data_IF_206507293702
#
_entry.id   IF_206507293702
#
_cell.length_a   1.000
_cell.length_b   1.000
_cell.length_c   1.000
_cell.angle_alpha   90.00
_cell.angle_beta   90.00
_cell.angle_gamma   90.00
#
_symmetry.space_group_name_H-M   'P 1'
#
loop_
_entity.id
_entity.type
_entity.pdbx_description
1 polymer ?
#
# COMPACT_ATOMS: atom_id res chain seq x y z
N UNK A 1 72.00 -48.27 -14.03
CA UNK A 1 72.11 -48.50 -12.75
C UNK A 1 71.05 -47.79 -11.99
N UNK A 2 69.92 -48.00 -10.96
CA UNK A 2 69.60 -49.67 -10.62
C UNK A 2 68.00 -49.73 -10.34
N UNK A 3 66.97 -50.58 -9.69
CA UNK A 3 67.33 -52.00 -10.17
C UNK A 3 66.18 -52.81 -10.83
N UNK A 4 66.36 -53.81 -11.10
CA UNK A 4 64.94 -54.65 -11.75
C UNK A 4 64.58 -55.62 -10.14
N UNK A 5 63.51 -55.52 -10.18
CA UNK A 5 62.52 -56.17 -8.40
C UNK A 5 62.76 -57.36 -9.04
N UNK A 6 63.02 -58.66 -8.48
CA UNK A 6 63.11 -59.98 -8.78
C UNK A 6 61.24 -60.01 -8.28
N UNK A 7 61.02 -61.19 -9.05
CA UNK A 7 60.08 -62.34 -9.37
C UNK A 7 59.64 -62.99 -8.17
N UNK A 8 58.15 -62.42 -7.70
CA UNK A 8 57.84 -62.95 -6.09
C UNK A 8 57.28 -64.54 -6.96
N UNK A 9 57.81 -65.33 -6.51
CA UNK A 9 57.50 -67.21 -6.81
C UNK A 9 56.19 -66.81 -5.69
N UNK A 10 54.66 -67.39 -6.99
CA UNK A 10 53.60 -67.44 -6.95
C UNK A 10 53.69 -68.37 -5.02
N UNK A 11 52.99 -67.57 -4.34
CA UNK A 11 52.14 -68.29 -3.31
C UNK A 11 50.87 -69.74 -3.42
N UNK A 12 51.27 -70.56 -3.52
CA UNK A 12 50.51 -71.86 -4.23
C UNK A 12 49.10 -71.33 -3.16
N UNK A 13 47.68 -71.57 -4.16
CA UNK A 13 46.26 -71.00 -3.51
C UNK A 13 46.59 -72.11 -2.95
N UNK A 14 46.21 -72.05 -1.60
CA UNK A 14 45.38 -72.75 -0.78
C UNK A 14 44.11 -73.22 -1.66
N UNK A 15 43.64 -74.72 -1.11
CA UNK A 15 42.92 -75.46 -1.62
C UNK A 15 41.35 -74.53 -1.38
N UNK A 16 40.85 -74.00 -2.37
CA UNK A 16 39.45 -73.10 -1.69
C UNK A 16 38.21 -74.26 -0.78
N UNK A 17 38.12 -73.96 0.40
CA UNK A 17 37.81 -74.77 1.28
C UNK A 17 36.11 -73.86 0.83
N UNK A 18 35.26 -75.10 0.96
CA UNK A 18 33.75 -75.04 0.89
C UNK A 18 33.27 -75.10 2.20
N UNK A 19 32.62 -74.54 2.54
CA UNK A 19 31.56 -74.80 3.59
C UNK A 19 32.62 -75.94 4.95
N UNK A 20 34.13 -75.55 5.11
CA UNK A 20 34.82 -76.56 5.89
C UNK A 20 35.19 -77.64 5.21
N UNK A 21 35.25 -78.07 4.35
CA UNK A 21 35.49 -79.37 3.38
C UNK A 21 36.28 -79.06 2.19
N UNK A 22 37.17 -79.60 1.45
CA UNK A 22 37.78 -79.09 0.16
C UNK A 22 36.66 -79.31 -0.81
N UNK A 23 37.13 -78.90 -2.04
CA UNK A 23 35.80 -79.30 -2.89
C UNK A 23 36.00 -80.51 -3.89
N UNK A 24 37.12 -81.74 -3.42
CA UNK A 24 37.60 -82.68 -3.97
C UNK A 24 36.82 -83.97 -2.97
N UNK A 25 36.88 -83.49 -1.52
CA UNK A 25 36.22 -84.82 -0.43
C UNK A 25 34.46 -84.36 -0.48
N UNK A 26 33.88 -83.51 -1.48
CA UNK A 26 32.32 -83.70 -0.99
C UNK A 26 31.97 -84.21 -1.69
N UNK A 27 30.88 -84.65 -1.49
CA UNK A 27 29.66 -85.96 -2.43
C UNK A 27 28.93 -84.61 -3.54
N UNK A 28 28.56 -85.52 -4.41
CA UNK A 28 27.95 -84.44 -5.59
C UNK A 28 26.86 -83.80 -5.05
N UNK A 29 25.69 -84.62 -4.18
CA UNK A 29 24.82 -84.41 -3.53
C UNK A 29 24.86 -82.94 -2.59
N UNK A 30 25.91 -82.92 -1.91
CA UNK A 30 26.36 -81.70 -1.19
C UNK A 30 27.51 -80.56 -1.89
N UNK A 31 27.93 -80.92 -2.56
CA UNK A 31 28.02 -80.16 -4.00
C UNK A 31 27.06 -78.77 -4.27
N UNK A 32 26.28 -80.22 -5.05
CA UNK A 32 24.41 -79.40 -4.95
C UNK A 32 23.82 -78.32 -4.23
N UNK A 33 23.47 -79.03 -3.12
CA UNK A 33 23.37 -78.19 -2.00
C UNK A 33 23.50 -76.95 -1.90
N UNK A 34 24.86 -77.01 -1.85
CA UNK A 34 25.87 -75.75 -1.59
C UNK A 34 25.67 -74.65 -2.87
N UNK A 35 26.02 -75.34 -3.99
CA UNK A 35 25.43 -74.31 -5.13
C UNK A 35 23.94 -73.31 -4.93
N UNK A 36 22.89 -74.53 -4.60
CA UNK A 36 21.56 -74.07 -4.51
C UNK A 36 21.55 -72.89 -2.82
N UNK A 37 21.94 -73.21 -2.26
CA UNK A 37 22.26 -72.40 -1.27
C UNK A 37 22.43 -70.75 -1.52
N UNK A 38 24.10 -71.09 -2.10
CA UNK A 38 24.88 -69.67 -2.91
C UNK A 38 23.78 -69.08 -3.75
N UNK A 39 23.37 -70.01 -4.75
CA UNK A 39 21.92 -69.05 -5.54
C UNK A 39 20.95 -68.26 -4.91
N UNK A 40 20.81 -68.67 -3.56
CA UNK A 40 19.68 -68.63 -2.60
C UNK A 40 19.66 -67.31 -1.78
N UNK A 41 21.08 -66.98 -1.53
CA UNK A 41 21.84 -66.04 -0.88
C UNK A 41 22.54 -64.82 -1.71
N UNK A 42 23.26 -65.56 -3.36
CA UNK A 42 22.91 -63.94 -3.86
C UNK A 42 21.54 -63.77 -4.22
N UNK A 43 20.66 -64.58 -4.79
CA UNK A 43 19.38 -64.18 -5.58
C UNK A 43 18.77 -63.18 -3.86
N UNK A 44 18.79 -63.15 -2.57
CA UNK A 44 18.77 -62.35 -1.34
C UNK A 44 19.34 -60.76 -1.19
N UNK A 45 20.54 -61.13 -1.50
CA UNK A 45 21.40 -59.99 -1.83
C UNK A 45 21.14 -59.11 -2.77
N UNK A 46 20.90 -59.75 -4.06
CA UNK A 46 20.11 -58.89 -5.46
C UNK A 46 18.88 -58.09 -4.91
N UNK A 47 17.58 -58.92 -4.21
CA UNK A 47 16.49 -58.22 -3.39
C UNK A 47 16.61 -57.40 -2.91
N UNK A 48 17.95 -57.28 -1.92
CA UNK A 48 18.33 -56.21 -0.65
C UNK A 48 18.88 -55.20 -1.27
N UNK A 49 19.89 -55.31 -1.79
CA UNK A 49 20.64 -54.24 -2.79
C UNK A 49 19.67 -53.53 -3.89
N UNK A 50 18.53 -53.88 -4.27
CA UNK A 50 17.47 -53.37 -5.40
C UNK A 50 16.70 -52.60 -3.76
N UNK A 51 16.28 -53.08 -2.82
CA UNK A 51 15.25 -52.60 -2.26
C UNK A 51 16.03 -51.24 -1.41
N UNK A 52 17.52 -51.26 -1.10
CA UNK A 52 18.70 -50.13 -1.02
C UNK A 52 18.49 -49.08 -2.14
N UNK A 53 18.37 -49.54 -2.99
CA UNK A 53 18.89 -48.39 -3.98
C UNK A 53 17.43 -47.58 -4.01
N UNK A 54 16.53 -48.25 -4.25
CA UNK A 54 14.98 -47.52 -4.03
C UNK A 54 14.81 -46.49 -3.32
N UNK A 55 15.13 -47.10 -1.99
CA UNK A 55 15.22 -46.44 -0.49
C UNK A 55 16.12 -45.06 -1.01
N UNK A 56 17.00 -45.08 -1.21
CA UNK A 56 17.91 -44.27 -1.61
C UNK A 56 17.74 -43.33 -2.33
N UNK A 57 16.64 -43.56 -3.77
CA UNK A 57 16.79 -42.55 -4.94
C UNK A 57 15.35 -41.87 -4.35
N UNK A 58 14.28 -42.53 -3.10
CA UNK A 58 13.27 -42.09 -2.47
C UNK A 58 14.08 -41.07 -1.96
N UNK A 59 14.52 -41.13 -0.99
CA UNK A 59 15.31 -40.46 -0.09
C UNK A 59 16.09 -39.12 -0.81
N UNK A 60 16.72 -39.30 -2.01
CA UNK A 60 17.25 -38.20 -2.96
C UNK A 60 16.08 -37.22 -3.36
N UNK A 61 15.08 -37.92 -3.71
CA UNK A 61 13.71 -36.99 -4.31
C UNK A 61 13.10 -36.42 -3.20
N UNK A 62 13.04 -36.76 -1.86
CA UNK A 62 12.48 -36.03 -0.93
C UNK A 62 13.34 -34.78 0.09
N UNK A 63 14.71 -35.16 -0.59
CA UNK A 63 15.83 -34.06 0.28
C UNK A 63 15.42 -33.26 -1.14
N UNK A 64 15.59 -33.55 -2.62
CA UNK A 64 15.15 -32.31 -3.45
C UNK A 64 13.85 -30.96 -3.55
N UNK A 65 12.86 -32.13 -3.31
CA UNK A 65 11.70 -31.64 -3.13
C UNK A 65 11.64 -30.95 -2.30
N UNK A 66 12.54 -31.01 -0.57
CA UNK A 66 12.33 -30.15 0.71
C UNK A 66 13.17 -29.19 0.34
N UNK A 67 14.13 -29.32 -0.25
CA UNK A 67 15.16 -27.99 -0.27
C UNK A 67 14.76 -27.36 -1.49
N UNK A 68 13.58 -27.72 -2.69
CA UNK A 68 13.48 -26.52 -3.44
C UNK A 68 12.35 -26.29 -3.00
N UNK A 69 11.29 -26.38 -2.04
CA UNK A 69 10.60 -25.85 -1.41
C UNK A 69 11.09 -24.71 -0.30
N UNK A 70 11.97 -25.40 0.30
CA UNK A 70 12.79 -24.49 1.08
C UNK A 70 13.26 -23.06 0.08
N UNK A 71 13.69 -23.00 -0.68
CA UNK A 71 14.48 -21.88 -1.84
C UNK A 71 13.11 -21.39 -2.23
N UNK A 72 11.86 -21.71 -2.39
CA UNK A 72 10.94 -21.20 -2.93
C UNK A 72 10.39 -20.67 -1.47
N UNK A 73 9.98 -21.06 -0.94
CA UNK A 73 9.65 -20.56 0.76
C UNK A 73 10.39 -18.70 0.95
N UNK A 74 11.95 -18.86 0.95
CA UNK A 74 13.00 -18.00 1.14
C UNK A 74 12.66 -17.25 0.15
N UNK A 75 12.22 -16.99 -1.20
CA UNK A 75 11.65 -16.08 -2.29
C UNK A 75 10.97 -15.36 -2.07
N UNK A 76 9.32 -16.39 -1.95
CA UNK A 76 8.34 -15.75 -1.02
C UNK A 76 8.55 -15.07 -0.25
N UNK A 77 9.01 -15.28 1.17
CA UNK A 77 9.69 -14.20 2.04
C UNK A 77 9.51 -12.94 1.99
N UNK A 78 11.10 -13.11 1.51
CA UNK A 78 11.60 -11.63 0.84
C UNK A 78 11.04 -10.66 -0.15
N UNK A 79 10.00 -11.49 -0.83
CA UNK A 79 9.13 -10.86 -1.89
C UNK A 79 7.80 -10.17 -0.86
N UNK A 80 7.47 -11.16 0.39
CA UNK A 80 6.47 -10.34 1.15
C UNK A 80 7.16 -9.36 1.97
N UNK A 81 8.48 -9.22 2.41
CA UNK A 81 8.70 -8.07 3.28
C UNK A 81 8.84 -7.14 2.08
N UNK A 82 9.57 -7.57 0.69
CA UNK A 82 9.67 -6.25 -0.15
C UNK A 82 8.17 -4.95 -0.32
N UNK A 83 7.03 -6.19 -0.74
CA UNK A 83 5.84 -5.86 -0.70
C UNK A 83 4.86 -5.10 1.08
N UNK A 84 5.43 -5.23 1.70
CA UNK A 84 4.90 -4.92 3.15
C UNK A 84 6.35 -3.52 2.81
N UNK A 85 7.26 -3.11 2.47
CA UNK A 85 8.03 -2.11 2.16
C UNK A 85 7.58 -1.00 1.73
N UNK A 86 7.30 -1.83 0.43
CA UNK A 86 6.58 -1.31 -0.74
C UNK A 86 5.31 -0.34 -0.19
N UNK A 87 4.34 -0.67 0.22
CA UNK A 87 3.23 -0.52 0.93
C UNK A 87 2.95 0.70 2.07
N UNK A 88 4.02 0.55 2.88
CA UNK A 88 4.56 1.14 4.28
C UNK A 88 4.97 2.86 3.68
N UNK A 89 5.68 2.77 2.17
CA UNK A 89 6.12 3.97 2.17
C UNK A 89 5.13 4.50 0.72
N UNK A 90 4.58 3.53 0.11
CA UNK A 90 3.16 4.27 -0.22
C UNK A 90 2.42 4.89 0.82
N UNK A 91 1.95 4.28 1.76
CA UNK A 91 1.29 4.96 2.52
C UNK A 91 1.27 5.84 3.68
N UNK A 92 2.91 6.35 3.97
CA UNK A 92 3.45 7.30 4.26
C UNK A 92 3.65 8.38 3.25
N UNK A 93 3.88 8.36 2.25
CA UNK A 93 3.45 9.89 0.34
C UNK A 93 2.35 10.19 0.70
N UNK A 94 1.38 9.08 0.83
CA UNK A 94 -0.42 9.42 1.31
C UNK A 94 -0.82 10.67 2.25
N UNK A 95 -0.04 9.91 3.70
CA UNK A 95 -0.45 10.41 4.38
C UNK A 95 0.49 12.39 4.13
N UNK A 96 1.48 12.24 3.88
CA UNK A 96 2.15 13.38 3.31
C UNK A 96 0.92 14.57 2.39
N UNK A 97 0.75 13.92 0.84
CA UNK A 97 -0.12 14.54 0.46
C UNK A 97 -1.50 14.94 1.25
N UNK A 98 -1.77 14.34 1.83
CA UNK A 98 -3.53 14.43 2.71
C UNK A 98 -2.99 15.88 3.63
N UNK A 99 -1.82 15.50 4.92
CA UNK A 99 -1.76 16.67 5.33
C UNK A 99 -1.31 17.49 4.57
N UNK A 100 -0.70 17.80 3.39
CA UNK A 100 -0.66 19.20 2.26
C UNK A 100 -2.06 19.67 2.27
N UNK A 101 -2.99 19.01 1.23
CA UNK A 101 -3.82 19.10 1.37
C UNK A 101 -5.13 19.85 2.30
N UNK A 102 -4.86 19.02 3.61
CA UNK A 102 -5.36 19.64 4.58
C UNK A 102 -4.95 21.16 4.79
N UNK A 103 -3.71 20.79 4.98
CA UNK A 103 -3.30 22.39 5.17
C UNK A 103 -3.59 23.55 4.02
N UNK A 104 -3.66 23.13 2.68
CA UNK A 104 -4.26 23.93 1.71
C UNK A 104 -5.73 24.75 2.28
N UNK A 105 -6.47 23.60 2.16
CA UNK A 105 -8.08 23.52 2.37
C UNK A 105 -8.05 24.55 3.46
N UNK A 106 -7.38 25.05 4.56
CA UNK A 106 -6.99 25.52 5.89
C UNK A 106 -7.01 27.12 5.49
N UNK A 107 -5.92 26.97 4.96
CA UNK A 107 -4.99 28.65 4.16
C UNK A 107 -6.37 29.10 2.89
N UNK A 108 -6.86 28.60 2.44
CA UNK A 108 -8.00 29.24 1.13
C UNK A 108 -9.08 29.39 1.99
N UNK A 109 -9.26 28.92 2.52
CA UNK A 109 -10.41 29.07 3.92
C UNK A 109 -9.98 30.25 4.71
N UNK A 110 -9.44 30.72 5.13
CA UNK A 110 -8.62 31.56 6.16
C UNK A 110 -8.36 32.81 5.18
N UNK A 111 -8.36 32.42 4.03
CA UNK A 111 -7.78 33.60 3.16
C UNK A 111 -9.22 34.28 2.11
N UNK A 112 -10.16 33.14 1.91
CA UNK A 112 -11.27 33.37 1.50
C UNK A 112 -12.37 34.21 2.77
N UNK A 113 -12.25 33.95 4.10
CA UNK A 113 -13.30 34.26 5.00
C UNK A 113 -12.33 35.90 5.28
N UNK A 114 -11.22 36.36 5.33
CA UNK A 114 -10.40 37.57 5.20
C UNK A 114 -10.77 38.74 4.06
N UNK A 115 -10.79 37.76 2.93
CA UNK A 115 -11.23 38.46 1.70
C UNK A 115 -12.57 38.89 1.91
N UNK A 116 -13.68 38.18 2.36
CA UNK A 116 -15.29 37.91 2.69
C UNK A 116 -15.44 39.36 3.45
N UNK A 117 -14.52 39.51 4.98
CA UNK A 117 -14.83 40.41 5.71
C UNK A 117 -14.29 42.03 5.71
N UNK A 118 -13.30 42.18 4.27
CA UNK A 118 -12.88 43.34 4.02
C UNK A 118 -14.45 43.36 3.26
N UNK A 119 -14.56 43.36 2.00
CA UNK A 119 -15.37 43.14 0.86
C UNK A 119 -16.92 43.60 1.69
N UNK A 120 -17.25 43.10 2.66
CA UNK A 120 -18.18 42.66 3.64
C UNK A 120 -18.22 44.98 4.30
N UNK A 121 -16.89 45.15 4.52
CA UNK A 121 -16.21 46.16 5.83
C UNK A 121 -16.64 47.53 4.53
N UNK A 122 -16.10 47.14 3.20
CA UNK A 122 -16.19 48.15 2.36
C UNK A 122 -17.56 48.73 1.73
N UNK A 123 -18.69 47.15 1.60
CA UNK A 123 -19.58 47.50 1.21
C UNK A 123 -20.84 48.20 2.36
N UNK A 124 -20.44 47.86 3.50
CA UNK A 124 -20.67 48.24 4.52
C UNK A 124 -21.31 49.81 4.66
N UNK A 125 -19.76 50.67 4.66
CA UNK A 125 -19.69 51.61 4.34
C UNK A 125 -19.89 52.60 3.13
N UNK A 126 -20.12 51.75 2.30
CA UNK A 126 -20.49 52.41 0.90
C UNK A 126 -22.20 52.62 1.43
N UNK A 127 -22.66 51.42 1.51
CA UNK A 127 -24.16 51.60 2.24
C UNK A 127 -24.61 52.60 3.07
N UNK A 128 -23.43 52.81 4.34
CA UNK A 128 -23.54 53.96 5.09
C UNK A 128 -23.68 55.38 4.66
N UNK A 129 -22.63 55.41 3.84
CA UNK A 129 -22.12 56.56 2.67
C UNK A 129 -23.77 57.21 2.18
N UNK A 130 -24.11 56.44 1.59
CA UNK A 130 -25.16 56.55 0.20
C UNK A 130 -26.25 56.83 1.54
N UNK A 131 -26.18 56.40 2.73
CA UNK A 131 -28.09 56.32 3.48
C UNK A 131 -27.71 57.98 4.14
N UNK A 132 -27.10 58.32 4.52
CA UNK A 132 -26.02 59.46 4.92
C UNK A 132 -26.23 60.80 3.98
N UNK A 133 -26.16 60.12 2.92
CA UNK A 133 -26.29 61.32 1.79
C UNK A 133 -28.06 61.19 1.38
N UNK A 134 -28.66 60.61 1.13
CA UNK A 134 -29.71 60.62 1.26
C UNK A 134 -30.83 60.75 2.25
N UNK A 135 -30.40 60.64 3.59
CA UNK A 135 -30.44 61.79 4.67
C UNK A 135 -30.77 63.27 4.88
N UNK A 136 -29.53 63.36 4.01
CA UNK A 136 -28.84 64.97 3.85
C UNK A 136 -30.23 65.56 2.49
N UNK A 137 -30.17 65.22 1.34
CA UNK A 137 -31.20 64.90 0.70
C UNK A 137 -32.80 65.15 1.33
N UNK A 138 -32.82 64.19 1.78
CA UNK A 138 -34.84 64.55 2.33
C UNK A 138 -34.55 65.79 3.23
N UNK A 139 -33.62 65.90 4.25
CA UNK A 139 -33.90 67.18 5.34
C UNK A 139 -33.82 68.61 4.04
N UNK A 140 -32.57 68.61 3.21
CA UNK A 140 -33.26 69.49 2.56
C UNK A 140 -34.19 69.73 1.56
N UNK A 141 -34.68 68.78 1.33
CA UNK A 141 -36.15 68.45 0.63
C UNK A 141 -37.50 68.96 1.74
N UNK A 142 -37.26 68.79 2.71
CA UNK A 142 -37.98 68.84 3.71
C UNK A 142 -38.19 70.19 4.42
N UNK A 143 -36.78 70.48 4.58
CA UNK A 143 -36.77 72.61 4.75
C UNK A 143 -37.75 73.15 3.74
N UNK A 144 -37.39 72.89 2.42
CA UNK A 144 -37.37 73.73 1.11
C UNK A 144 -39.32 73.44 0.92
N UNK A 145 -39.65 72.23 1.42
CA UNK A 145 -41.08 72.12 1.26
C UNK A 145 -41.93 72.81 2.43
N UNK A 146 -41.27 73.22 3.71
CA UNK A 146 -41.77 74.02 4.32
C UNK A 146 -41.76 75.59 4.78
N UNK A 147 -41.01 75.74 4.29
CA UNK A 147 -40.59 77.23 3.13
C UNK A 147 -41.54 77.58 2.42
N UNK A 148 -41.85 76.64 1.21
CA UNK A 148 -42.98 76.77 0.13
C UNK A 148 -44.60 77.04 1.26
N UNK A 149 -44.83 75.58 1.91
CA UNK A 149 -45.91 75.95 2.60
C UNK A 149 -46.32 77.25 3.05
N UNK A 150 -45.23 77.68 3.47
CA UNK A 150 -44.72 79.29 4.84
C UNK A 150 -45.46 80.12 3.49
N UNK A 151 -44.79 80.26 2.68
CA UNK A 151 -45.21 81.34 1.28
C UNK A 151 -46.36 80.88 0.72
N UNK A 152 -46.37 79.57 0.78
CA UNK A 152 -48.48 79.57 0.19
C UNK A 152 -49.39 80.31 1.25
N UNK A 153 -49.24 79.61 2.20
CA UNK A 153 -49.88 80.44 3.51
C UNK A 153 -49.67 81.53 3.53
N UNK A 154 -48.92 82.62 2.95
CA UNK A 154 -48.94 84.08 3.35
C UNK A 154 -49.61 84.26 2.14
N UNK A 155 -49.45 84.00 0.91
CA UNK A 155 -50.25 84.62 -0.45
C UNK A 155 -51.56 84.21 -0.25
N UNK A 156 -52.08 82.77 0.89
CA UNK A 156 -53.67 82.65 1.02
C UNK A 156 -54.24 84.06 1.60
N UNK A 157 -53.29 84.38 2.75
CA UNK A 157 -53.47 85.57 3.86
C UNK A 157 -54.13 86.45 3.35
N UNK A 158 -53.01 87.18 2.09
CA UNK A 158 -52.97 88.45 1.47
C UNK A 158 -54.74 88.27 0.37
N UNK A 159 -54.69 87.03 -0.36
CA UNK A 159 -56.23 86.92 -0.83
C UNK A 159 -57.09 87.29 -0.24
N UNK A 160 -57.35 86.22 0.97
CA UNK A 160 -58.47 86.39 2.02
C UNK A 160 -58.74 88.06 2.64
N UNK A 161 -57.18 88.46 2.71
CA UNK A 161 -57.59 89.98 3.07
C UNK A 161 -57.92 90.95 1.76
N UNK A 162 -57.38 90.47 1.02
CA UNK A 162 -58.41 91.53 -0.47
C UNK A 162 -59.65 91.08 -1.10
N UNK A 163 -59.88 89.78 -0.79
CA UNK A 163 -61.01 89.47 -0.56
C UNK A 163 -62.52 89.92 0.66
N UNK A 164 -62.04 90.08 1.53
CA UNK A 164 -62.43 90.88 3.00
C UNK A 164 -62.16 92.17 2.64
N UNK A 165 -61.52 92.99 1.98
CA UNK A 165 -61.91 94.77 1.17
C UNK A 165 -62.62 94.85 0.20
N UNK A 166 -62.61 93.62 -0.80
CA UNK A 166 -63.77 93.93 -1.57
C UNK A 166 -65.09 93.71 -1.13
N UNK A 167 -65.77 92.62 -0.32
CA UNK A 167 -66.70 92.26 0.23
C UNK A 167 -67.34 93.47 1.16
N UNK A 168 -66.57 94.53 2.02
CA UNK A 168 -66.45 95.29 2.50
C UNK A 168 -66.41 96.73 1.67
N UNK A 169 -66.62 96.79 0.21
CA UNK A 169 -67.09 98.01 -0.35
C UNK A 169 -67.55 97.76 -0.95
N UNK A 170 -68.56 96.72 -0.95
CA UNK A 170 -70.07 96.93 -1.57
C UNK A 170 -71.29 96.76 -0.57
#
# INVERSE_FOLDING_TARGET
MAPKKKGKKGKAKGTPIVDGLAPEDMSKEQVEEHVSRIREELDREREERNYFQLERDKIHSFWEITRRQLEEKKAELRNRDREMEEAEERHQVEIKVYKQKVKHLLYEHQNNLTEMKAEGTVVMKLAQKEHRTQEGVLRKDMRALKVELKEQELANEVVVKNLRLISAKN
#
